data_IF_029695041580
#
_entry.id   IF_029695041580
#
_cell.length_a   1.000
_cell.length_b   1.000
_cell.length_c   1.000
_cell.angle_alpha   90.00
_cell.angle_beta   90.00
_cell.angle_gamma   90.00
#
_symmetry.space_group_name_H-M   'P 1'
#
loop_
_entity.id
_entity.type
_entity.pdbx_description
1 polymer ?
#
# COMPACT_ATOMS: atom_id res chain seq x y z
N UNK A 1 -56.33 -31.16 26.00
CA UNK A 1 -55.51 -31.66 25.52
C UNK A 1 -55.26 -32.89 24.91
N UNK A 2 -54.43 -32.10 23.50
CA UNK A 2 -53.99 -33.28 22.24
C UNK A 2 -52.82 -32.13 21.55
N UNK A 3 -52.06 -32.84 21.90
CA UNK A 3 -50.33 -32.98 21.71
C UNK A 3 -49.96 -32.99 20.03
N UNK A 4 -49.90 -32.05 19.56
CA UNK A 4 -49.31 -32.30 18.00
C UNK A 4 -47.58 -31.95 18.27
N UNK A 5 -47.42 -32.97 17.77
CA UNK A 5 -45.72 -33.13 17.93
C UNK A 5 -45.10 -33.13 16.56
N UNK A 6 -45.08 -32.08 16.59
CA UNK A 6 -44.02 -31.69 14.84
C UNK A 6 -42.58 -32.45 14.79
N UNK A 7 -42.24 -33.00 13.87
CA UNK A 7 -40.87 -33.46 13.48
C UNK A 7 -40.16 -32.61 13.49
N UNK A 8 -39.21 -32.25 14.93
CA UNK A 8 -37.77 -31.74 14.67
C UNK A 8 -36.72 -32.67 13.87
N UNK A 9 -37.17 -32.69 12.68
CA UNK A 9 -35.93 -33.41 12.14
C UNK A 9 -35.13 -32.52 10.79
N UNK A 10 -35.02 -31.15 11.03
CA UNK A 10 -34.52 -30.41 10.22
C UNK A 10 -33.20 -29.74 10.93
N UNK A 11 -33.41 -29.70 12.18
CA UNK A 11 -32.39 -29.04 13.16
C UNK A 11 -31.15 -29.85 13.07
N UNK A 12 -31.00 -31.20 12.66
CA UNK A 12 -29.66 -32.41 12.83
C UNK A 12 -29.12 -31.86 11.75
N UNK A 13 -29.72 -31.87 10.14
CA UNK A 13 -28.38 -31.69 8.96
C UNK A 13 -27.97 -30.41 8.88
N UNK A 14 -28.32 -28.97 9.43
CA UNK A 14 -27.57 -27.91 9.15
C UNK A 14 -26.35 -27.96 10.96
N UNK A 15 -26.62 -29.12 12.18
CA UNK A 15 -25.53 -28.71 13.18
C UNK A 15 -24.96 -29.83 12.41
N UNK A 16 -24.96 -31.06 11.94
CA UNK A 16 -23.85 -31.42 11.18
C UNK A 16 -23.08 -31.11 9.78
N UNK A 17 -23.44 -30.23 9.17
CA UNK A 17 -22.76 -29.70 8.18
C UNK A 17 -22.06 -28.43 8.82
N UNK A 18 -22.17 -27.76 10.10
CA UNK A 18 -21.29 -27.43 10.91
C UNK A 18 -20.05 -27.79 11.73
N UNK A 19 -20.41 -29.10 12.32
CA UNK A 19 -19.72 -29.94 13.36
C UNK A 19 -18.63 -30.52 12.05
N UNK A 20 -19.32 -31.04 10.82
CA UNK A 20 -18.01 -31.83 9.86
C UNK A 20 -17.44 -30.96 9.41
N UNK A 21 -17.66 -29.44 9.44
CA UNK A 21 -16.33 -28.19 9.05
C UNK A 21 -15.39 -28.46 9.86
N UNK A 22 -15.72 -28.80 10.97
CA UNK A 22 -14.39 -28.38 12.50
C UNK A 22 -13.63 -29.22 12.29
N UNK A 23 -13.27 -30.46 11.37
CA UNK A 23 -12.31 -31.45 11.49
C UNK A 23 -10.94 -31.33 10.95
N UNK A 24 -10.61 -30.17 10.39
CA UNK A 24 -8.79 -29.61 9.87
C UNK A 24 -8.92 -28.14 10.27
N UNK A 25 -8.83 -27.94 11.79
CA UNK A 25 -7.11 -27.26 12.32
C UNK A 25 -7.40 -27.87 13.62
N UNK A 26 -6.32 -28.57 13.78
CA UNK A 26 -5.35 -28.61 15.14
C UNK A 26 -3.90 -29.27 15.10
N UNK A 27 -3.65 -28.01 14.61
CA UNK A 27 -1.79 -27.32 15.28
C UNK A 27 -1.09 -28.32 15.39
N UNK A 28 -0.58 -29.25 14.66
CA UNK A 28 0.88 -29.93 15.48
C UNK A 28 2.19 -28.77 15.58
N UNK A 29 2.08 -28.47 17.10
CA UNK A 29 2.85 -28.07 18.28
C UNK A 29 3.82 -29.33 18.00
N UNK A 30 4.75 -28.86 17.28
CA UNK A 30 6.48 -29.49 17.81
C UNK A 30 6.99 -28.54 18.49
N UNK A 31 7.48 -28.73 19.69
CA UNK A 31 7.87 -28.02 21.03
C UNK A 31 9.65 -27.96 21.06
N UNK A 32 10.02 -27.09 20.62
CA UNK A 32 10.92 -26.21 21.23
C UNK A 32 12.15 -26.42 20.65
N UNK A 33 13.23 -25.82 20.35
CA UNK A 33 14.15 -25.09 20.90
C UNK A 33 14.30 -23.52 20.44
N UNK A 34 14.63 -22.57 22.10
CA UNK A 34 15.09 -20.76 21.57
C UNK A 34 15.72 -20.61 20.52
N UNK A 35 15.48 -19.15 20.11
CA UNK A 35 15.78 -17.58 20.30
C UNK A 35 14.72 -17.02 20.32
N UNK A 36 14.85 -15.65 21.02
CA UNK A 36 14.57 -14.16 20.90
C UNK A 36 14.37 -13.80 19.57
N UNK A 37 13.45 -12.98 19.14
CA UNK A 37 13.44 -11.96 18.22
C UNK A 37 14.37 -10.70 18.08
N UNK A 38 15.52 -10.75 17.04
CA UNK A 38 16.24 -10.16 16.36
C UNK A 38 16.03 -9.54 15.22
N UNK A 39 15.80 -8.14 15.07
CA UNK A 39 16.39 -7.16 14.16
C UNK A 39 16.33 -7.74 12.65
N UNK A 40 15.71 -7.55 11.91
CA UNK A 40 16.40 -7.03 10.24
C UNK A 40 17.03 -8.25 9.31
N UNK A 41 16.51 -8.40 8.31
CA UNK A 41 17.12 -8.77 6.94
C UNK A 41 16.53 -9.63 6.37
N UNK A 42 15.96 -9.70 4.87
CA UNK A 42 16.65 -8.61 3.89
C UNK A 42 16.06 -9.05 2.53
N UNK A 43 16.20 -7.78 1.71
CA UNK A 43 15.19 -8.39 0.36
C UNK A 43 16.53 -8.78 -0.25
N UNK A 44 15.73 -10.16 -0.71
CA UNK A 44 16.58 -11.10 -2.28
C UNK A 44 16.05 -10.59 -3.48
N UNK A 45 16.86 -9.91 -4.34
CA UNK A 45 16.64 -10.06 -5.84
C UNK A 45 16.82 -11.13 -5.90
N UNK A 46 15.72 -11.74 -7.01
CA UNK A 46 16.15 -12.89 -8.53
C UNK A 46 17.14 -12.30 -9.52
N UNK A 47 18.48 -13.22 -9.81
CA UNK A 47 18.90 -12.85 -10.66
C UNK A 47 18.51 -12.93 -12.39
N UNK A 48 18.34 -11.80 -13.42
CA UNK A 48 18.39 -11.69 -14.49
C UNK A 48 18.79 -10.40 -15.33
N UNK A 49 19.87 -10.57 -15.88
CA UNK A 49 20.43 -9.42 -16.93
C UNK A 49 21.28 -8.02 -16.06
N UNK A 50 22.25 -8.72 -16.02
CA UNK A 50 23.69 -7.84 -15.94
C UNK A 50 23.65 -6.98 -16.93
N UNK A 51 22.76 -5.68 -16.39
CA UNK A 51 23.22 -3.86 -16.88
C UNK A 51 23.97 -3.60 -15.28
N UNK A 52 25.65 -3.72 -15.11
CA UNK A 52 26.44 -3.31 -14.11
C UNK A 52 25.68 -1.41 -14.07
N UNK A 53 24.72 -1.52 -13.35
CA UNK A 53 24.91 -0.34 -12.46
C UNK A 53 26.07 -0.28 -11.15
N UNK A 54 27.11 -0.44 -11.53
CA UNK A 54 28.09 0.63 -10.63
C UNK A 54 27.52 1.62 -9.44
N UNK A 55 26.98 1.47 -8.81
CA UNK A 55 27.06 2.37 -7.62
C UNK A 55 28.56 2.99 -6.94
N UNK A 56 29.04 3.61 -8.44
CA UNK A 56 30.13 4.23 -8.18
C UNK A 56 30.43 5.95 -7.79
N UNK A 57 31.22 6.31 -6.27
CA UNK A 57 32.04 7.29 -6.16
C UNK A 57 33.14 7.18 -7.32
N UNK A 58 32.66 7.39 -8.73
CA UNK A 58 33.89 7.48 -9.57
C UNK A 58 33.77 8.96 -10.60
N UNK A 59 34.11 9.90 -9.88
CA UNK A 59 34.51 10.88 -10.92
C UNK A 59 34.58 10.47 -12.33
N UNK A 60 33.43 10.40 -12.97
CA UNK A 60 33.55 10.10 -14.20
C UNK A 60 34.41 11.30 -15.02
N UNK A 61 35.33 10.42 -16.07
CA UNK A 61 35.51 11.58 -16.69
C UNK A 61 34.71 12.55 -17.59
N UNK A 62 34.89 13.90 -17.22
CA UNK A 62 34.35 14.54 -17.75
C UNK A 62 33.53 14.90 -19.21
N UNK A 63 33.43 13.74 -20.14
CA UNK A 63 33.20 14.22 -21.41
C UNK A 63 31.89 13.84 -21.66
N UNK A 64 31.22 13.01 -21.02
CA UNK A 64 30.04 11.97 -21.36
C UNK A 64 28.99 11.64 -20.01
N UNK A 65 28.15 12.21 -19.69
CA UNK A 65 27.47 11.79 -18.79
C UNK A 65 25.93 11.16 -19.94
N UNK A 66 26.01 9.38 -19.77
CA UNK A 66 24.78 9.17 -20.71
C UNK A 66 23.53 10.48 -19.65
N UNK A 67 22.75 10.56 -20.99
CA UNK A 67 21.52 11.63 -20.72
C UNK A 67 20.47 10.93 -21.36
N UNK A 68 19.46 11.01 -20.60
CA UNK A 68 17.75 10.65 -20.95
C UNK A 68 17.53 11.18 -21.82
N UNK A 69 15.99 10.85 -22.73
CA UNK A 69 15.29 11.73 -23.77
C UNK A 69 14.12 11.56 -23.43
N UNK A 70 13.12 11.33 -22.11
CA UNK A 70 11.87 11.24 -21.98
C UNK A 70 11.08 12.82 -21.85
N UNK A 71 12.30 13.70 -21.30
CA UNK A 71 11.41 15.00 -21.28
C UNK A 71 12.44 16.12 -21.37
N UNK A 72 11.55 17.41 -22.34
CA UNK A 72 12.37 18.25 -22.39
C UNK A 72 13.45 18.97 -22.28
N UNK A 73 12.91 18.85 -21.23
CA UNK A 73 14.32 19.61 -20.12
C UNK A 73 15.68 18.55 -20.05
N UNK A 74 15.42 17.58 -20.55
CA UNK A 74 16.43 16.65 -19.71
C UNK A 74 17.75 17.10 -20.38
N UNK A 75 17.99 17.06 -21.41
CA UNK A 75 19.35 17.76 -21.83
C UNK A 75 19.92 19.56 -20.78
N UNK A 76 18.89 20.29 -20.59
CA UNK A 76 19.18 21.30 -19.62
C UNK A 76 20.18 20.83 -18.01
N UNK A 77 19.41 19.56 -17.24
CA UNK A 77 19.34 19.19 -16.67
C UNK A 77 20.56 18.08 -16.34
N UNK A 78 21.54 17.81 -17.51
CA UNK A 78 22.64 17.03 -17.75
C UNK A 78 23.47 17.89 -18.03
N UNK A 79 23.34 18.89 -18.64
CA UNK A 79 24.46 20.03 -19.19
C UNK A 79 24.45 20.97 -17.79
N UNK A 80 23.56 20.75 -16.79
CA UNK A 80 24.03 21.40 -15.57
C UNK A 80 24.74 20.49 -14.69
N UNK A 81 24.36 19.71 -14.77
CA UNK A 81 25.31 18.42 -13.73
C UNK A 81 26.65 18.07 -14.65
N UNK A 82 26.73 18.24 -15.37
CA UNK A 82 28.33 18.02 -16.64
C UNK A 82 29.08 19.39 -15.99
N UNK A 83 28.46 20.68 -16.13
CA UNK A 83 29.04 22.00 -15.19
C UNK A 83 29.45 21.61 -13.81
N UNK A 84 28.88 20.95 -13.01
CA UNK A 84 28.52 20.88 -11.72
C UNK A 84 30.05 20.03 -11.22
N UNK A 85 30.96 20.91 -10.44
CA UNK A 85 32.20 19.84 -10.22
C UNK A 85 32.48 19.25 -8.75
N UNK A 86 31.31 18.37 -9.05
CA UNK A 86 30.90 17.49 -8.16
C UNK A 86 30.53 16.43 -8.03
N UNK A 87 30.17 15.31 -7.45
CA UNK A 87 29.39 13.68 -7.33
C UNK A 87 27.74 14.28 -7.84
N UNK A 88 27.58 13.22 -8.86
CA UNK A 88 26.38 13.42 -9.48
C UNK A 88 24.85 13.33 -8.79
N UNK A 89 24.66 12.81 -7.90
CA UNK A 89 23.87 12.48 -6.05
C UNK A 89 24.14 14.48 -5.83
N UNK A 90 24.74 14.77 -5.73
CA UNK A 90 25.11 16.16 -5.11
C UNK A 90 24.36 17.03 -6.16
N UNK A 91 24.46 16.57 -7.12
CA UNK A 91 23.61 17.49 -8.76
C UNK A 91 22.42 17.41 -8.53
N UNK A 92 22.06 16.15 -8.43
CA UNK A 92 20.56 15.64 -8.06
C UNK A 92 19.79 16.43 -7.08
N UNK A 93 20.61 16.52 -5.85
CA UNK A 93 20.27 16.71 -4.67
C UNK A 93 20.01 18.37 -4.42
N UNK A 94 20.85 19.17 -6.05
CA UNK A 94 20.45 20.40 -5.96
C UNK A 94 19.37 20.71 -6.97
N UNK A 95 18.92 19.88 -7.73
CA UNK A 95 17.95 20.23 -8.70
C UNK A 95 16.73 19.81 -8.12
N UNK A 96 16.98 18.78 -7.12
CA UNK A 96 15.72 18.21 -6.39
C UNK A 96 15.00 19.56 -5.13
N UNK A 97 15.82 20.35 -4.62
CA UNK A 97 16.16 21.14 -3.98
C UNK A 97 15.43 22.22 -4.49
N UNK A 98 15.95 23.02 -5.80
CA UNK A 98 15.46 24.19 -6.38
C UNK A 98 14.08 24.29 -7.40
N UNK A 99 14.22 23.12 -7.94
CA UNK A 99 13.25 22.55 -9.07
C UNK A 99 11.77 22.17 -8.50
N UNK A 100 12.20 21.26 -7.84
CA UNK A 100 10.52 20.38 -7.00
C UNK A 100 10.54 20.92 -5.46
N UNK A 101 11.36 20.95 -4.94
CA UNK A 101 11.23 21.20 -3.00
C UNK A 101 10.68 22.45 -3.29
N UNK A 102 11.82 23.38 -3.54
CA UNK A 102 11.19 24.78 -3.54
C UNK A 102 9.52 25.38 -4.06
N UNK A 103 9.52 24.35 -4.95
CA UNK A 103 8.04 24.34 -5.52
C UNK A 103 6.72 23.73 -4.37
N UNK A 104 7.44 22.66 -3.75
CA UNK A 104 6.22 22.12 -3.19
C UNK A 104 5.92 22.80 -1.72
N UNK A 105 7.31 23.13 -0.90
CA UNK A 105 7.02 24.53 -0.14
C UNK A 105 6.00 25.98 0.16
N UNK A 106 6.87 26.15 -1.06
CA UNK A 106 5.64 27.16 -1.12
C UNK A 106 4.24 27.26 -1.62
N UNK A 107 4.26 25.64 -1.93
CA UNK A 107 2.56 25.86 -2.38
C UNK A 107 1.87 25.25 -1.08
N UNK A 108 2.92 24.16 -0.37
CA UNK A 108 2.17 23.88 0.80
C UNK A 108 2.25 24.74 2.18
N UNK A 109 2.46 25.92 1.89
CA UNK A 109 2.96 27.16 2.93
C UNK A 109 1.73 27.69 2.36
N UNK A 110 1.13 27.87 1.31
CA UNK A 110 -0.11 28.88 1.09
C UNK A 110 -1.49 27.59 1.94
N UNK A 111 -1.21 26.68 2.63
CA UNK A 111 -2.63 26.25 3.06
C UNK A 111 -2.37 26.59 4.57
N UNK A 112 -3.23 26.32 5.04
CA UNK A 112 -3.18 26.44 6.66
C UNK A 112 -2.78 24.59 7.37
N UNK A 113 -1.70 25.34 8.21
CA UNK A 113 -1.49 24.21 9.05
C UNK A 113 -2.70 22.86 8.95
N UNK A 114 -4.15 23.07 9.74
CA UNK A 114 -4.85 21.94 9.81
C UNK A 114 -5.23 21.61 8.16
N UNK A 115 -5.29 22.30 6.87
CA UNK A 115 -5.33 21.71 5.83
C UNK A 115 -3.98 20.73 5.16
N UNK A 116 -3.20 20.87 6.02
CA UNK A 116 -2.08 19.97 5.13
C UNK A 116 -2.28 18.43 5.91
N UNK A 117 -3.38 17.56 6.70
CA UNK A 117 -3.95 16.52 7.04
C UNK A 117 -4.52 15.69 6.93
N UNK A 118 -5.59 17.16 5.35
CA UNK A 118 -6.35 16.70 4.60
C UNK A 118 -5.45 16.22 3.04
N UNK A 119 -6.02 15.01 2.58
CA UNK A 119 -4.81 14.44 2.02
C UNK A 119 -5.52 15.12 0.53
N UNK A 120 -6.81 14.90 0.46
CA UNK A 120 -7.65 15.41 -1.03
C UNK A 120 -7.04 17.49 -1.14
N UNK A 121 -6.15 17.67 -0.43
CA UNK A 121 -5.50 19.54 -0.72
C UNK A 121 -4.25 19.15 -0.95
N UNK A 122 -3.85 18.25 -0.48
CA UNK A 122 -2.20 17.92 -0.79
C UNK A 122 -1.38 16.93 -1.59
N UNK A 123 -2.52 16.53 -2.08
CA UNK A 123 -2.22 15.25 -3.06
C UNK A 123 -1.32 15.75 -4.56
N UNK A 124 -2.23 16.91 -5.00
CA UNK A 124 -1.98 17.30 -6.26
C UNK A 124 -0.38 17.90 -5.93
N UNK A 125 0.15 18.60 -5.14
CA UNK A 125 1.18 18.82 -4.58
C UNK A 125 2.10 18.05 -4.73
N UNK A 126 1.97 16.67 -4.22
CA UNK A 126 2.58 15.84 -3.26
C UNK A 126 2.88 14.91 -5.12
N UNK A 127 1.96 14.57 -5.93
CA UNK A 127 2.04 13.76 -7.15
C UNK A 127 2.80 15.09 -8.13
N UNK A 128 2.93 16.31 -7.87
CA UNK A 128 3.91 16.66 -8.77
C UNK A 128 5.06 16.74 -8.12
N UNK A 129 5.74 17.06 -7.02
CA UNK A 129 6.52 16.56 -6.44
C UNK A 129 7.41 15.30 -6.58
N UNK A 130 6.27 14.27 -6.97
CA UNK A 130 7.06 12.91 -7.12
C UNK A 130 7.37 12.67 -8.63
N UNK A 131 6.64 13.72 -9.33
CA UNK A 131 6.49 13.49 -11.13
C UNK A 131 8.36 14.20 -11.08
N UNK A 132 8.21 15.34 -10.52
CA UNK A 132 9.34 16.22 -11.09
C UNK A 132 10.56 15.73 -10.13
N UNK A 133 10.92 15.06 -8.83
CA UNK A 133 11.68 14.12 -8.82
C UNK A 133 12.02 13.05 -9.79
N UNK A 134 10.99 12.20 -9.94
CA UNK A 134 11.58 10.87 -10.58
C UNK A 134 11.75 11.46 -12.48
N UNK A 135 11.19 12.59 -12.47
CA UNK A 135 11.67 13.02 -14.65
C UNK A 135 13.55 13.63 -14.21
N UNK A 136 13.50 14.33 -13.21
CA UNK A 136 15.40 14.35 -13.26
C UNK A 136 16.29 13.65 -13.17
N UNK A 137 15.62 12.32 -12.06
CA UNK A 137 16.01 10.98 -11.57
C UNK A 137 16.46 10.40 -13.34
N UNK A 138 15.35 10.17 -13.76
CA UNK A 138 15.17 9.21 -15.54
C UNK A 138 15.94 10.29 -16.17
N UNK A 139 16.60 11.11 -16.11
CA UNK A 139 17.26 12.43 -17.04
C UNK A 139 18.41 12.20 -16.71
N UNK A 140 18.88 11.96 -15.67
CA UNK A 140 20.02 11.92 -15.16
C UNK A 140 20.68 10.11 -14.74
N UNK A 141 20.04 9.33 -15.17
CA UNK A 141 19.97 7.73 -15.67
C UNK A 141 19.88 7.28 -14.16
N UNK A 142 19.66 7.77 -13.34
CA UNK A 142 19.87 7.67 -11.78
C UNK A 142 18.37 6.71 -11.73
N UNK A 143 17.86 5.94 -10.76
CA UNK A 143 16.97 4.82 -10.63
C UNK A 143 16.45 5.59 -9.53
N UNK A 144 14.74 5.37 -9.77
CA UNK A 144 13.53 5.90 -8.91
C UNK A 144 12.87 5.24 -7.82
N UNK A 145 12.46 4.76 -6.77
CA UNK A 145 13.24 5.58 -6.20
C UNK A 145 14.89 5.72 -5.79
N UNK A 146 15.03 6.32 -4.90
CA UNK A 146 17.16 6.73 -4.34
C UNK A 146 16.81 7.30 -2.94
N UNK A 147 17.94 7.05 -2.74
CA UNK A 147 17.83 7.53 -1.08
C UNK A 147 17.85 8.79 -0.60
N UNK A 148 18.34 9.84 -1.61
CA UNK A 148 18.13 11.03 -1.57
C UNK A 148 16.63 11.55 -1.64
N UNK A 149 15.65 10.97 -2.42
CA UNK A 149 14.47 10.99 -2.81
C UNK A 149 13.69 10.59 -1.26
N UNK A 150 14.12 9.64 -0.91
CA UNK A 150 13.77 8.67 0.21
C UNK A 150 13.67 9.47 1.61
N UNK A 151 15.06 10.30 1.92
CA UNK A 151 15.27 11.07 2.99
C UNK A 151 14.36 12.11 2.30
N UNK A 152 14.13 12.77 1.51
CA UNK A 152 13.33 13.99 1.08
C UNK A 152 12.33 14.19 1.63
N UNK A 153 11.23 12.69 0.78
CA UNK A 153 9.84 12.44 1.62
C UNK A 153 10.05 12.40 3.09
N UNK A 154 10.97 11.89 3.33
CA UNK A 154 10.67 11.51 5.44
C UNK A 154 10.60 12.81 5.89
N UNK A 155 11.63 13.54 5.51
CA UNK A 155 11.88 15.15 5.77
C UNK A 155 10.25 16.10 5.71
N UNK A 156 9.15 16.09 4.70
CA UNK A 156 8.53 16.64 4.35
C UNK A 156 7.34 15.74 5.57
N UNK A 157 7.91 14.68 5.62
CA UNK A 157 6.70 14.40 6.77
C UNK A 157 6.74 14.39 7.76
N UNK A 158 8.30 14.88 8.12
CA UNK A 158 8.41 15.26 9.62
C UNK A 158 8.12 16.84 9.74
N UNK A 159 7.85 17.70 8.61
CA UNK A 159 8.09 18.86 8.27
C UNK A 159 6.28 19.05 8.52
N UNK A 160 5.81 19.07 7.26
CA UNK A 160 4.55 19.42 7.03
C UNK A 160 3.25 18.74 8.21
N UNK A 161 3.33 16.96 8.27
CA UNK A 161 2.38 15.95 8.45
C UNK A 161 3.01 15.46 9.77
N UNK A 162 3.92 16.26 10.51
CA UNK A 162 3.95 15.20 11.97
C UNK A 162 2.92 15.16 12.85
N UNK A 163 1.70 16.45 12.65
CA UNK A 163 0.70 16.10 14.01
C UNK A 163 -0.55 15.65 13.33
N UNK A 164 -0.17 15.10 11.99
CA UNK A 164 -1.58 14.45 11.15
C UNK A 164 -1.89 13.17 11.95
N UNK A 165 -3.41 12.94 11.63
CA UNK A 165 -3.60 11.60 12.57
C UNK A 165 -3.34 10.67 11.40
N UNK A 166 -2.49 9.37 12.45
CA UNK A 166 -2.12 7.95 11.53
C UNK A 166 -3.83 7.78 10.94
N UNK A 167 -4.37 7.98 10.29
CA UNK A 167 -5.43 6.86 9.63
C UNK A 167 -5.41 5.62 9.04
N UNK A 168 -4.46 4.97 9.72
CA UNK A 168 -4.36 3.64 9.57
C UNK A 168 -5.76 2.77 9.06
N UNK A 169 -5.89 2.64 7.76
CA UNK A 169 -7.07 1.72 7.46
C UNK A 169 -7.13 0.59 8.61
N UNK A 170 -7.73 0.92 9.87
CA UNK A 170 -7.75 -0.34 11.04
C UNK A 170 -9.23 -1.14 10.68
N UNK A 171 -8.74 -2.39 10.68
CA UNK A 171 -9.32 -3.56 10.70
C UNK A 171 -10.89 -3.23 11.39
N UNK A 172 -11.94 -3.00 11.22
CA UNK A 172 -13.09 -3.18 11.52
C UNK A 172 -13.73 -4.01 12.91
N UNK A 173 -13.41 -3.52 13.66
CA UNK A 173 -13.76 -4.39 15.00
C UNK A 173 -14.08 -5.85 14.60
N UNK A 174 -13.38 -6.48 15.44
CA UNK A 174 -13.81 -8.24 15.19
C UNK A 174 -14.99 -8.47 15.55
N UNK A 175 -16.24 -7.92 16.39
CA UNK A 175 -16.95 -8.05 16.39
C UNK A 175 -18.21 -7.26 15.27
N UNK A 176 -17.65 -6.70 14.31
CA UNK A 176 -18.55 -6.14 13.34
C UNK A 176 -18.09 -7.11 11.97
N UNK A 177 -16.96 -7.67 12.18
CA UNK A 177 -16.57 -8.60 11.17
C UNK A 177 -17.33 -10.08 11.44
N UNK A 178 -17.45 -10.22 12.79
CA UNK A 178 -18.16 -11.61 13.23
C UNK A 178 -20.07 -11.22 12.44
N UNK A 179 -20.32 -10.22 12.94
CA UNK A 179 -21.48 -10.11 12.54
C UNK A 179 -21.92 -10.05 10.80
N UNK A 180 -20.90 -9.76 9.95
CA UNK A 180 -20.94 -9.90 8.88
C UNK A 180 -20.58 -11.20 8.35
N UNK A 181 -19.96 -12.02 9.03
CA UNK A 181 -19.79 -13.49 8.15
C UNK A 181 -20.80 -14.07 9.02
N UNK A 182 -21.23 -13.82 10.37
CA UNK A 182 -22.48 -14.71 10.50
C UNK A 182 -24.27 -14.09 10.04
N UNK A 183 -24.27 -13.11 9.43
CA UNK A 183 -25.09 -12.57 8.82
C UNK A 183 -25.55 -13.56 7.72
N UNK A 184 -24.80 -13.42 6.89
CA UNK A 184 -25.07 -14.80 5.32
C UNK A 184 -25.16 -16.10 5.99
N UNK A 185 -24.66 -16.51 7.05
CA UNK A 185 -25.10 -17.88 7.00
C UNK A 185 -26.06 -18.44 7.45
N UNK A 186 -26.82 -16.95 8.30
CA UNK A 186 -27.91 -17.01 9.11
C UNK A 186 -29.38 -16.33 8.29
N UNK A 187 -28.89 -15.72 7.45
CA UNK A 187 -29.77 -15.27 6.12
C UNK A 187 -30.23 -16.45 4.94
N UNK A 188 -29.28 -17.21 4.43
CA UNK A 188 -29.50 -18.29 3.51
C UNK A 188 -30.62 -19.14 4.09
N UNK A 189 -30.37 -20.02 4.89
CA UNK A 189 -31.16 -20.91 5.45
C UNK A 189 -33.23 -20.56 5.69
N UNK A 190 -33.04 -19.23 5.78
CA UNK A 190 -34.14 -18.41 5.96
C UNK A 190 -34.96 -18.14 4.63
N UNK A 191 -33.97 -17.41 3.72
CA UNK A 191 -34.36 -17.71 2.31
C UNK A 191 -35.19 -18.86 1.83
N UNK A 192 -33.89 -20.03 1.85
CA UNK A 192 -34.35 -20.91 1.60
C UNK A 192 -35.87 -21.68 2.46
N UNK A 193 -36.23 -21.60 3.13
CA UNK A 193 -36.92 -22.06 4.14
C UNK A 193 -38.14 -21.30 3.32
N UNK A 194 -38.24 -19.96 3.42
CA UNK A 194 -39.40 -19.04 2.90
C UNK A 194 -39.73 -19.81 1.58
N UNK A 195 -38.66 -20.04 0.68
CA UNK A 195 -39.08 -20.17 -0.49
C UNK A 195 -39.87 -21.31 -0.97
N UNK A 196 -39.32 -22.43 0.24
CA UNK A 196 -39.85 -23.87 0.13
C UNK A 196 -41.33 -23.92 0.99
N UNK A 197 -41.44 -22.91 2.02
CA UNK A 197 -42.89 -22.68 2.25
C UNK A 197 -43.67 -21.92 1.20
N UNK A 198 -43.04 -21.05 0.97
CA UNK A 198 -43.91 -20.62 -0.17
C UNK A 198 -44.24 -20.98 -1.79
N UNK A 199 -43.66 -22.06 -2.23
CA UNK A 199 -43.77 -22.77 -3.39
C UNK A 199 -44.77 -24.12 -2.49
N UNK A 200 -44.72 -24.62 -1.50
CA UNK A 200 -45.63 -25.67 -0.84
C UNK A 200 -47.13 -24.84 -0.88
N UNK A 201 -47.77 -23.59 -0.21
CA UNK A 201 -48.66 -23.26 0.02
C UNK A 201 -49.10 -22.43 -1.50
N UNK A 202 -48.72 -22.14 -2.47
CA UNK A 202 -48.73 -21.68 -3.64
C UNK A 202 -49.59 -22.56 -4.32
N UNK A 203 -49.42 -23.69 -4.19
CA UNK A 203 -50.32 -24.86 -5.08
C UNK A 203 -51.61 -25.82 -4.44
N UNK A 204 -51.69 -25.05 -3.39
CA UNK A 204 -52.54 -25.47 -2.71
C UNK A 204 -54.16 -24.35 -2.66
N UNK A 205 -54.02 -23.32 -4.08
CA UNK A 205 -55.10 -22.61 -4.51
C UNK A 205 -55.10 -22.41 -6.01
N UNK A 206 -55.64 -23.97 -6.60
CA UNK A 206 -56.45 -24.16 -7.86
C UNK A 206 -57.19 -25.06 -7.66
#
# INVERSE_FOLDING_TARGET
MTAATFPLMLSGCFVTLLLWGCTTVICLVDEKLSIQPTTATGYHPTEMMTKNATYGNTAMPMVHMPCGNKTHNCQDFCDICLMYNGAIMDCLSTLVEHLCLRNFKEAMASLNSSDWCIWGNVRSMYSNLSLCTEEISDCLLIPWPNPLVEQTFVDIHSTFFKDCPTEELSDPPPAIIFALVITPICLIPVMVSLVVLKTKNGDGSS
#
